data_IF_952688708563
#
_entry.id   IF_952688708563
#
_cell.length_a   1.000
_cell.length_b   1.000
_cell.length_c   1.000
_cell.angle_alpha   90.00
_cell.angle_beta   90.00
_cell.angle_gamma   90.00
#
_symmetry.space_group_name_H-M   'P 1'
#
loop_
_entity.id
_entity.type
_entity.pdbx_description
1 polymer ?
#
# COMPACT_ATOMS: atom_id res chain seq x y z
N UNK A 1 13.35 -42.64 -0.70
CA UNK A 1 13.80 -43.81 -0.59
C UNK A 1 15.63 -43.85 -1.73
N UNK A 2 16.49 -44.18 -1.62
CA UNK A 2 17.86 -44.18 -2.45
C UNK A 2 18.01 -44.89 -3.70
N UNK A 3 18.43 -44.32 -4.75
CA UNK A 3 18.80 -45.10 -6.01
C UNK A 3 20.16 -44.59 -6.17
N UNK A 4 21.43 -46.09 -6.31
CA UNK A 4 22.76 -46.04 -6.79
C UNK A 4 22.54 -46.41 -8.42
N UNK A 5 23.44 -45.14 -9.12
CA UNK A 5 23.90 -45.10 -10.09
C UNK A 5 25.31 -45.41 -10.27
N UNK A 6 25.40 -47.08 -11.15
CA UNK A 6 26.54 -47.03 -11.41
C UNK A 6 27.41 -46.36 -12.83
N UNK A 7 28.14 -46.28 -12.63
CA UNK A 7 28.74 -45.69 -14.17
C UNK A 7 29.75 -46.19 -14.50
N UNK A 8 29.87 -46.34 -16.07
CA UNK A 8 31.09 -47.67 -16.00
C UNK A 8 31.97 -46.55 -17.59
N UNK A 9 33.24 -46.03 -17.72
CA UNK A 9 34.00 -45.30 -18.11
C UNK A 9 34.94 -45.99 -19.17
N UNK A 10 35.11 -46.31 -20.03
CA UNK A 10 35.76 -47.71 -20.88
C UNK A 10 36.68 -46.53 -21.71
N UNK A 11 38.24 -46.96 -21.71
CA UNK A 11 38.76 -46.28 -22.73
C UNK A 11 39.01 -47.35 -23.82
N UNK A 12 38.96 -46.08 -24.73
CA UNK A 12 38.79 -47.06 -26.29
C UNK A 12 39.48 -47.14 -26.44
N UNK A 13 41.30 -47.87 -26.30
CA UNK A 13 42.51 -48.25 -26.92
C UNK A 13 42.71 -49.21 -26.31
N UNK A 14 42.01 -49.78 -25.59
CA UNK A 14 43.04 -50.82 -23.95
C UNK A 14 41.36 -52.11 -23.81
N UNK A 15 41.47 -53.24 -23.94
CA UNK A 15 40.56 -54.04 -23.36
C UNK A 15 40.47 -54.28 -21.89
N UNK A 16 41.33 -53.36 -20.99
CA UNK A 16 41.45 -53.18 -19.96
C UNK A 16 39.85 -52.15 -19.43
N UNK A 17 39.30 -52.42 -18.98
CA UNK A 17 38.24 -51.70 -18.34
C UNK A 17 38.29 -51.10 -17.23
N UNK A 18 38.57 -50.20 -16.98
CA UNK A 18 38.56 -49.41 -15.44
C UNK A 18 37.69 -49.40 -14.74
N UNK A 19 37.03 -49.95 -14.17
CA UNK A 19 35.51 -50.14 -13.63
C UNK A 19 35.41 -48.73 -12.02
N UNK A 20 35.74 -47.37 -12.58
CA UNK A 20 35.86 -46.41 -11.57
C UNK A 20 34.11 -46.24 -11.24
N UNK A 21 33.78 -47.09 -9.82
CA UNK A 21 32.59 -46.71 -9.06
C UNK A 21 32.38 -45.91 -7.86
N UNK A 22 31.06 -44.69 -8.71
CA UNK A 22 30.94 -43.47 -7.93
C UNK A 22 29.70 -43.89 -7.80
N UNK A 23 29.35 -44.09 -6.17
CA UNK A 23 28.08 -44.40 -6.18
C UNK A 23 27.39 -42.12 -5.93
N UNK A 24 26.12 -42.28 -6.79
CA UNK A 24 25.62 -40.99 -7.02
C UNK A 24 24.33 -41.17 -6.20
N UNK A 25 24.36 -40.59 -5.35
CA UNK A 25 22.83 -40.96 -4.13
C UNK A 25 21.49 -39.94 -4.40
N UNK A 26 20.81 -40.77 -4.99
CA UNK A 26 19.28 -39.55 -5.21
C UNK A 26 18.35 -39.86 -4.29
N UNK A 27 17.89 -39.13 -3.50
CA UNK A 27 16.64 -38.72 -2.69
C UNK A 27 15.37 -38.78 -3.67
N UNK A 28 14.63 -39.77 -3.43
CA UNK A 28 12.83 -39.50 -4.13
C UNK A 28 11.63 -39.57 -3.29
N UNK A 29 11.21 -38.94 -3.13
CA UNK A 29 9.83 -38.89 -2.50
C UNK A 29 8.34 -38.89 -3.47
N UNK A 30 7.43 -40.15 -3.84
CA UNK A 30 6.62 -39.88 -4.42
C UNK A 30 5.04 -39.54 -3.84
N UNK A 31 5.17 -40.13 -2.09
CA UNK A 31 3.81 -39.80 -1.53
C UNK A 31 3.71 -38.02 -1.28
N UNK A 32 2.93 -37.81 -1.84
CA UNK A 32 2.47 -36.20 -1.88
C UNK A 32 1.81 -35.84 -0.62
N UNK A 33 1.98 -34.39 -0.14
CA UNK A 33 2.29 -33.95 1.66
C UNK A 33 0.64 -33.77 2.06
N UNK A 34 0.23 -34.12 3.12
CA UNK A 34 -0.89 -33.96 3.71
C UNK A 34 -1.45 -32.35 3.82
N UNK A 35 -3.05 -32.92 3.41
CA UNK A 35 -4.04 -31.94 3.22
C UNK A 35 -3.93 -30.43 4.41
N UNK A 36 -3.36 -29.21 4.18
CA UNK A 36 -3.11 -27.68 5.33
C UNK A 36 -4.95 -28.21 5.75
N UNK A 37 -4.79 -28.41 7.18
CA UNK A 37 -6.09 -27.92 7.69
C UNK A 37 -6.30 -26.42 8.55
N UNK A 38 -7.94 -26.29 9.20
CA UNK A 38 -8.43 -25.09 9.44
C UNK A 38 -7.89 -23.81 8.83
N UNK A 39 -8.61 -23.88 6.87
CA UNK A 39 -8.55 -23.09 6.16
C UNK A 39 -9.31 -21.86 6.79
N UNK A 40 -9.19 -20.47 6.89
CA UNK A 40 -9.84 -19.42 7.67
C UNK A 40 -9.68 -18.74 6.22
N UNK A 41 -10.85 -17.46 5.98
CA UNK A 41 -10.36 -16.55 4.95
C UNK A 41 -10.84 -15.43 6.15
N UNK A 42 -10.29 -14.21 5.59
CA UNK A 42 -11.20 -12.77 6.05
C UNK A 42 -11.13 -11.96 5.08
N UNK A 43 -11.99 -11.20 4.11
CA UNK A 43 -12.04 -10.46 3.44
C UNK A 43 -12.04 -8.85 4.45
N UNK A 44 -11.63 -8.00 3.69
CA UNK A 44 -10.74 -6.90 3.43
C UNK A 44 -10.48 -5.99 2.63
N UNK A 45 -11.62 -5.06 1.79
CA UNK A 45 -11.48 -3.97 1.07
C UNK A 45 -11.01 -5.27 -0.04
N UNK A 46 -10.45 -5.41 -1.00
CA UNK A 46 -9.98 -5.63 -2.47
C UNK A 46 -9.06 -7.05 -2.03
N UNK A 47 -9.33 -7.12 -0.93
CA UNK A 47 -8.50 -8.71 -0.47
C UNK A 47 -8.88 -9.40 0.50
N UNK A 48 -8.45 -10.55 0.27
CA UNK A 48 -8.55 -11.60 1.10
C UNK A 48 -7.34 -12.62 1.99
N UNK A 49 -7.27 -12.52 3.12
CA UNK A 49 -6.42 -12.58 4.21
C UNK A 49 -6.88 -14.25 4.55
N UNK A 50 -6.07 -15.70 3.92
CA UNK A 50 -5.93 -16.70 4.38
C UNK A 50 -5.18 -17.44 5.07
N UNK A 51 -5.14 -17.95 6.37
CA UNK A 51 -4.31 -18.85 7.13
C UNK A 51 -4.77 -19.86 7.12
N UNK A 52 -4.37 -20.69 7.30
CA UNK A 52 -4.23 -22.17 7.15
C UNK A 52 -3.29 -22.64 8.71
N UNK A 53 -3.47 -24.16 8.99
CA UNK A 53 -2.77 -24.80 10.69
C UNK A 53 -1.46 -25.21 9.14
N UNK A 54 0.11 -24.49 9.85
CA UNK A 54 1.19 -25.45 9.52
C UNK A 54 1.15 -26.70 9.08
N UNK A 55 1.51 -27.61 8.37
CA UNK A 55 1.77 -28.81 8.41
C UNK A 55 3.34 -29.07 9.35
N UNK A 56 2.80 -29.94 10.19
CA UNK A 56 3.99 -30.03 11.35
C UNK A 56 5.04 -31.04 11.01
N UNK A 57 5.33 -31.88 9.67
CA UNK A 57 5.74 -33.07 9.55
C UNK A 57 7.07 -32.52 9.29
N UNK A 58 8.09 -33.60 9.98
CA UNK A 58 10.09 -33.53 10.28
C UNK A 58 10.18 -32.79 8.77
N UNK A 59 9.82 -32.20 7.80
CA UNK A 59 10.32 -31.29 6.52
C UNK A 59 10.04 -30.10 6.74
N UNK A 60 10.66 -29.11 7.32
CA UNK A 60 10.73 -27.84 7.11
C UNK A 60 10.52 -27.02 5.45
N UNK A 61 10.48 -28.09 5.07
CA UNK A 61 10.37 -27.99 3.16
C UNK A 61 8.77 -27.95 2.36
N UNK A 62 8.11 -27.63 3.01
CA UNK A 62 6.89 -27.55 2.43
C UNK A 62 6.34 -26.18 2.06
N UNK A 63 6.66 -26.33 0.47
CA UNK A 63 5.29 -25.04 0.64
C UNK A 63 4.12 -25.24 0.21
N UNK A 64 3.15 -23.79 -0.04
CA UNK A 64 1.82 -23.42 -0.35
C UNK A 64 1.35 -23.21 -1.28
N UNK A 65 0.58 -23.84 -1.88
CA UNK A 65 -0.39 -23.02 -3.10
C UNK A 65 -2.17 -22.66 -2.67
N UNK A 66 -2.26 -21.69 -2.55
CA UNK A 66 -3.69 -20.90 -3.02
C UNK A 66 -4.28 -20.20 -4.01
N UNK A 67 -5.27 -21.24 -4.09
CA UNK A 67 -6.39 -21.16 -5.23
C UNK A 67 -7.38 -20.78 -5.07
N UNK A 68 -7.81 -19.48 -6.09
CA UNK A 68 -9.08 -18.82 -5.71
C UNK A 68 -9.65 -19.01 -7.19
N UNK A 69 -11.53 -19.06 -6.91
CA UNK A 69 -11.96 -18.77 -7.82
C UNK A 69 -13.27 -18.34 -7.77
N UNK A 70 -14.70 -17.97 -8.57
CA UNK A 70 -15.71 -17.30 -8.37
C UNK A 70 -16.68 -18.24 -8.23
N UNK A 71 -16.37 -19.65 -8.65
CA UNK A 71 -16.94 -21.20 -8.46
C UNK A 71 -16.58 -21.52 -7.41
N UNK A 72 -17.02 -22.78 -7.01
CA UNK A 72 -16.94 -24.02 -6.26
C UNK A 72 -15.94 -24.80 -6.85
N UNK A 73 -14.59 -25.41 -5.95
CA UNK A 73 -13.99 -26.31 -6.74
C UNK A 73 -13.11 -27.52 -6.22
N UNK A 74 -12.97 -28.51 -6.82
CA UNK A 74 -12.46 -29.81 -5.64
C UNK A 74 -11.32 -30.18 -6.33
N UNK A 75 -10.91 -29.40 -7.58
CA UNK A 75 -9.56 -29.46 -8.70
C UNK A 75 -9.44 -28.47 -9.30
N UNK A 76 -7.57 -28.35 -8.65
CA UNK A 76 -6.77 -27.06 -9.33
C UNK A 76 -6.83 -26.71 -10.73
N UNK A 77 -7.24 -28.13 -11.41
CA UNK A 77 -7.32 -27.69 -13.13
C UNK A 77 -8.91 -26.94 -13.40
N UNK A 78 -10.06 -26.90 -11.92
CA UNK A 78 -11.53 -26.11 -12.56
C UNK A 78 -10.23 -24.43 -12.31
N UNK A 79 -9.55 -24.29 -11.91
CA UNK A 79 -9.15 -23.09 -11.44
C UNK A 79 -8.80 -22.01 -12.95
N UNK A 80 -9.15 -20.69 -12.99
CA UNK A 80 -8.59 -20.07 -13.94
C UNK A 80 -7.23 -19.68 -13.72
N UNK A 81 -6.77 -19.46 -15.05
CA UNK A 81 -5.14 -19.72 -15.19
C UNK A 81 -5.08 -18.42 -14.66
N UNK A 82 -4.00 -18.27 -13.81
CA UNK A 82 -3.27 -17.16 -13.02
C UNK A 82 -3.94 -16.75 -11.22
N UNK A 83 -5.12 -17.61 -11.16
CA UNK A 83 -5.92 -17.20 -10.25
C UNK A 83 -5.00 -18.48 -9.15
N UNK A 84 -3.79 -18.43 -8.67
CA UNK A 84 -3.00 -19.35 -8.01
C UNK A 84 -1.58 -18.20 -7.31
N UNK A 85 -1.31 -18.27 -5.76
CA UNK A 85 -0.73 -17.45 -5.01
C UNK A 85 0.23 -18.62 -4.60
N UNK A 86 1.70 -18.86 -4.66
CA UNK A 86 2.36 -19.82 -4.09
C UNK A 86 3.30 -18.89 -3.05
N UNK A 87 3.40 -19.44 -2.02
CA UNK A 87 4.18 -19.22 -0.29
C UNK A 87 4.87 -20.47 -0.30
N UNK A 88 6.37 -19.59 -0.40
CA UNK A 88 7.48 -20.58 -0.07
C UNK A 88 7.51 -20.35 1.35
N UNK A 89 8.40 -21.94 1.80
CA UNK A 89 8.48 -21.78 3.43
C UNK A 89 8.17 -21.98 4.38
N UNK A 90 8.11 -22.32 5.71
CA UNK A 90 7.34 -22.29 6.87
C UNK A 90 6.43 -21.18 7.29
N UNK A 91 5.72 -20.51 6.15
CA UNK A 91 4.73 -20.05 6.48
C UNK A 91 2.96 -20.70 6.80
N UNK A 92 2.26 -19.57 7.01
CA UNK A 92 0.71 -20.20 7.27
C UNK A 92 -0.31 -19.13 6.39
N UNK A 93 0.45 -18.17 6.18
CA UNK A 93 -0.68 -17.11 5.89
C UNK A 93 -0.65 -16.52 4.40
N UNK A 94 -1.10 -16.15 3.48
CA UNK A 94 -1.19 -15.05 2.57
C UNK A 94 -2.08 -14.04 2.23
N UNK A 95 -2.03 -13.57 1.18
CA UNK A 95 -2.91 -12.22 1.31
C UNK A 95 -3.19 -12.79 -0.39
N UNK A 96 -4.35 -12.38 -0.60
CA UNK A 96 -4.86 -12.18 -2.52
C UNK A 96 -5.49 -10.82 -2.46
N UNK A 97 -5.05 -10.59 -3.78
CA UNK A 97 -4.96 -9.16 -3.82
C UNK A 97 -5.85 -8.65 -5.27
N UNK A 98 -6.34 -7.51 -5.63
CA UNK A 98 -6.90 -6.77 -6.87
C UNK A 98 -8.12 -7.80 -6.98
N UNK A 99 -8.67 -8.32 -6.08
CA UNK A 99 -9.98 -8.92 -6.03
C UNK A 99 -11.74 -7.88 -6.21
N UNK A 100 -12.22 -8.18 -6.79
CA UNK A 100 -13.77 -7.67 -7.37
C UNK A 100 -14.62 -7.83 -5.89
N UNK A 101 -14.94 -6.23 -5.36
CA UNK A 101 -15.66 -6.19 -4.49
C UNK A 101 -17.39 -6.65 -4.73
N UNK A 102 -17.66 -7.38 -3.79
CA UNK A 102 -18.78 -7.83 -3.51
C UNK A 102 -18.90 -8.97 -4.59
N UNK A 103 -17.99 -9.98 -4.99
CA UNK A 103 -17.97 -11.15 -5.53
C UNK A 103 -17.87 -12.30 -4.91
N UNK A 104 -18.39 -13.16 -4.46
CA UNK A 104 -17.91 -13.95 -3.65
C UNK A 104 -16.78 -15.36 -4.37
N UNK A 105 -15.71 -15.36 -3.56
CA UNK A 105 -14.96 -16.48 -3.51
C UNK A 105 -14.66 -17.42 -3.05
N UNK A 106 -14.23 -18.43 -4.15
CA UNK A 106 -14.09 -19.85 -2.99
C UNK A 106 -12.31 -19.96 -3.07
N UNK A 107 -11.72 -20.63 -1.66
CA UNK A 107 -10.38 -20.26 -1.68
C UNK A 107 -9.88 -21.84 -1.33
N UNK A 108 -9.02 -22.41 -1.82
CA UNK A 108 -8.54 -23.53 -1.26
C UNK A 108 -6.79 -23.64 -1.62
N UNK A 109 -6.44 -24.21 -0.19
CA UNK A 109 -5.19 -24.55 0.28
C UNK A 109 -4.14 -25.87 -0.07
N UNK A 110 -3.72 -26.01 -1.03
CA UNK A 110 -2.75 -27.10 -1.12
C UNK A 110 -1.45 -27.00 -0.73
N UNK A 111 -0.50 -28.00 -0.43
CA UNK A 111 0.58 -28.30 -0.13
C UNK A 111 1.46 -29.02 -0.95
N UNK A 112 2.99 -28.67 -1.16
CA UNK A 112 3.77 -28.90 -2.25
C UNK A 112 5.10 -29.27 -1.66
N UNK A 113 5.74 -30.02 -1.81
CA UNK A 113 6.92 -30.64 -1.28
C UNK A 113 7.87 -30.12 -2.20
N UNK A 114 9.63 -30.14 -2.04
CA UNK A 114 10.63 -30.27 -2.94
C UNK A 114 10.78 -31.10 -3.57
N UNK A 115 10.07 -32.02 -3.62
CA UNK A 115 10.39 -32.96 -4.89
C UNK A 115 8.72 -32.74 -5.61
N UNK A 116 8.35 -31.95 -6.15
CA UNK A 116 6.86 -30.95 -6.80
C UNK A 116 5.99 -32.33 -6.78
N UNK A 117 5.69 -33.03 -5.64
CA UNK A 117 4.61 -33.43 -5.47
C UNK A 117 3.32 -32.67 -4.60
N UNK A 118 2.70 -32.38 -5.41
CA UNK A 118 1.23 -31.61 -5.00
C UNK A 118 0.13 -32.58 -3.92
N UNK A 119 -0.10 -32.19 -2.89
CA UNK A 119 -1.03 -32.92 -2.14
C UNK A 119 -2.38 -32.12 -2.25
N UNK A 120 -3.76 -33.20 -1.89
CA UNK A 120 -4.89 -32.31 -1.90
C UNK A 120 -5.19 -31.61 -1.25
N UNK A 121 -6.02 -30.65 -2.13
CA UNK A 121 -6.66 -29.27 -2.02
C UNK A 121 -7.34 -29.32 -0.73
N UNK A 122 -7.41 -28.06 0.10
CA UNK A 122 -8.40 -28.31 1.27
C UNK A 122 -9.87 -27.71 0.76
N UNK A 123 -10.57 -28.45 1.71
CA UNK A 123 -12.15 -27.82 1.57
C UNK A 123 -11.81 -26.36 0.71
N UNK A 124 -12.94 -26.13 0.51
CA UNK A 124 -13.76 -24.38 0.22
C UNK A 124 -13.89 -23.67 0.94
N UNK A 125 -12.72 -22.63 1.39
CA UNK A 125 -13.63 -21.58 2.51
C UNK A 125 -14.16 -20.54 1.28
N UNK A 126 -14.73 -19.68 1.85
CA UNK A 126 -15.58 -19.00 0.97
C UNK A 126 -15.41 -17.44 1.78
N UNK A 127 -15.04 -16.40 1.13
CA UNK A 127 -15.39 -15.12 1.35
C UNK A 127 -15.39 -14.30 0.52
N UNK A 128 -16.14 -13.34 0.31
CA UNK A 128 -16.46 -11.97 -0.46
C UNK A 128 -16.30 -10.62 0.13
N UNK A 129 -15.26 -10.13 -0.75
CA UNK A 129 -14.37 -8.97 -0.88
C UNK A 129 -15.25 -7.94 -0.60
N UNK A 130 -15.56 -7.38 0.15
CA UNK A 130 -16.26 -6.00 1.45
C UNK A 130 -15.44 -4.71 0.65
N UNK A 131 -15.84 -3.62 0.49
CA UNK A 131 -15.83 -2.03 0.60
C UNK A 131 -14.86 -2.30 1.92
N UNK A 132 -13.75 -1.56 2.58
CA UNK A 132 -13.52 -1.51 3.94
C UNK A 132 -14.41 -0.10 4.19
N UNK A 133 -15.19 -0.38 5.46
CA UNK A 133 -15.80 0.62 6.36
C UNK A 133 -15.06 1.81 6.57
N UNK A 134 -14.87 2.73 5.99
CA UNK A 134 -14.17 4.04 6.56
C UNK A 134 -15.30 4.44 7.93
N UNK A 135 -14.89 4.95 8.79
CA UNK A 135 -15.63 5.44 9.97
C UNK A 135 -17.01 6.45 9.43
N UNK A 136 -16.51 6.98 8.06
CA UNK A 136 -17.51 7.69 7.56
C UNK A 136 -18.78 6.71 7.32
N UNK A 137 -18.54 6.07 6.19
CA UNK A 137 -19.05 5.08 6.18
C UNK A 137 -20.30 4.37 7.22
N UNK A 138 -19.47 4.27 8.48
CA UNK A 138 -20.41 3.51 9.73
C UNK A 138 -20.86 4.58 10.29
N UNK A 139 -20.76 5.86 10.15
CA UNK A 139 -21.18 6.87 10.33
C UNK A 139 -22.91 7.30 9.22
N UNK A 140 -22.27 7.37 8.31
CA UNK A 140 -23.49 7.28 7.42
C UNK A 140 -24.94 6.34 7.74
N UNK A 141 -24.39 5.10 7.56
CA UNK A 141 -25.07 3.95 8.16
C UNK A 141 -25.80 4.12 9.72
N UNK A 142 -25.19 4.71 10.37
CA UNK A 142 -25.78 5.22 11.72
C UNK A 142 -26.14 5.98 11.71
N UNK A 143 -27.23 6.70 10.36
CA UNK A 143 -27.99 7.86 10.21
C UNK A 143 -27.09 9.42 10.42
N UNK A 144 -25.92 9.23 9.93
CA UNK A 144 -25.23 10.59 9.45
C UNK A 144 -26.37 11.79 8.53
N UNK A 145 -26.46 12.32 9.11
CA UNK A 145 -27.19 13.70 7.62
C UNK A 145 -26.15 14.56 6.74
N UNK A 146 -24.72 14.20 6.70
CA UNK A 146 -24.05 15.03 5.87
C UNK A 146 -23.45 14.47 4.77
N UNK A 147 -23.80 15.51 3.86
CA UNK A 147 -23.15 15.22 2.47
C UNK A 147 -21.87 15.49 2.08
N UNK A 148 -20.75 14.58 2.47
CA UNK A 148 -19.57 14.74 2.30
C UNK A 148 -18.27 13.90 2.52
N UNK A 149 -17.20 12.87 2.52
CA UNK A 149 -16.86 12.32 3.33
C UNK A 149 -15.54 12.64 4.19
N UNK A 150 -15.02 12.38 5.01
CA UNK A 150 -14.15 12.40 5.86
C UNK A 150 -12.65 13.41 5.64
N UNK A 151 -12.27 14.21 6.60
CA UNK A 151 -11.07 14.54 6.76
C UNK A 151 -10.19 13.86 6.99
N UNK A 152 -9.19 12.82 7.11
CA UNK A 152 -8.88 11.90 8.19
C UNK A 152 -8.13 12.82 8.76
N UNK A 153 -6.93 13.38 8.17
CA UNK A 153 -5.40 13.86 8.69
C UNK A 153 -5.64 15.28 9.43
N UNK A 154 -6.59 16.08 8.74
CA UNK A 154 -7.26 17.54 9.63
C UNK A 154 -8.17 17.19 10.90
N UNK A 155 -9.32 15.65 11.04
CA UNK A 155 -9.89 15.28 12.02
C UNK A 155 -8.68 15.05 13.05
N UNK A 156 -7.99 14.05 12.97
CA UNK A 156 -6.44 13.47 13.36
C UNK A 156 -6.31 14.64 14.26
N UNK A 157 -5.66 15.88 13.75
CA UNK A 157 -4.77 17.28 14.44
C UNK A 157 -5.57 17.76 14.88
N UNK A 158 -7.09 17.99 14.41
CA UNK A 158 -8.15 18.90 15.50
C UNK A 158 -9.02 18.68 16.46
N UNK A 159 -8.71 16.34 16.51
CA UNK A 159 -9.61 16.04 17.35
C UNK A 159 -11.18 16.03 17.33
N UNK A 160 -12.19 16.44 16.36
CA UNK A 160 -13.26 16.75 15.93
C UNK A 160 -13.33 17.29 15.04
N UNK A 161 -14.35 16.28 13.87
CA UNK A 161 -14.69 16.45 12.42
C UNK A 161 -15.70 17.62 12.35
N UNK A 162 -16.65 18.35 13.46
CA UNK A 162 -17.41 19.15 13.47
C UNK A 162 -16.26 20.57 13.59
N UNK A 163 -14.77 20.22 14.45
CA UNK A 163 -13.95 21.50 14.15
C UNK A 163 -13.97 22.70 12.92
N UNK A 164 -14.10 23.53 13.47
CA UNK A 164 -14.31 24.92 12.61
C UNK A 164 -13.49 24.79 11.17
N UNK A 165 -12.42 24.75 11.45
CA UNK A 165 -11.22 24.07 10.82
C UNK A 165 -11.30 23.12 9.81
N UNK A 166 -12.20 22.27 10.50
CA UNK A 166 -12.25 20.75 9.85
C UNK A 166 -13.32 21.10 8.43
N UNK A 167 -14.37 21.71 8.90
CA UNK A 167 -15.94 21.86 8.10
C UNK A 167 -15.10 22.51 7.28
N UNK A 168 -14.09 24.14 6.78
CA UNK A 168 -13.95 24.91 5.89
C UNK A 168 -13.22 24.14 4.96
N UNK A 169 -12.05 23.16 5.63
CA UNK A 169 -11.81 22.35 4.57
C UNK A 169 -12.36 21.38 3.50
N UNK A 170 -13.97 20.78 4.45
CA UNK A 170 -14.09 19.86 4.02
C UNK A 170 -15.04 20.76 2.61
N UNK A 171 -15.71 22.15 2.63
CA UNK A 171 -16.57 22.90 2.48
C UNK A 171 -15.47 22.99 0.77
N UNK A 172 -13.53 23.46 1.71
CA UNK A 172 -13.03 23.64 -0.43
C UNK A 172 -12.99 22.48 -0.69
N UNK A 173 -12.94 21.12 0.10
CA UNK A 173 -12.79 19.75 -1.21
C UNK A 173 -13.94 19.67 -1.93
N UNK A 174 -15.21 19.79 -1.41
CA UNK A 174 -16.86 20.06 -2.08
C UNK A 174 -16.87 20.93 -3.22
N UNK A 175 -16.61 21.90 -2.70
CA UNK A 175 -16.93 23.28 -3.35
C UNK A 175 -15.88 23.27 -4.15
N UNK A 176 -14.50 23.33 -4.19
CA UNK A 176 -13.70 23.90 -4.94
C UNK A 176 -12.68 22.58 -5.60
N UNK A 177 -12.77 21.40 -4.93
CA UNK A 177 -11.47 20.58 -5.53
C UNK A 177 -12.53 19.75 -6.15
N UNK A 178 -13.64 19.18 -5.78
CA UNK A 178 -14.41 18.01 -6.58
C UNK A 178 -14.90 18.43 -7.96
N UNK A 179 -15.67 19.48 -8.02
CA UNK A 179 -15.65 19.68 -9.52
C UNK A 179 -14.97 19.46 -10.80
N UNK A 180 -13.73 19.62 -10.16
CA UNK A 180 -12.86 19.90 -11.12
C UNK A 180 -11.95 18.31 -11.33
N UNK A 181 -11.39 17.93 -12.38
CA UNK A 181 -10.68 16.19 -12.53
C UNK A 181 -9.54 16.23 -11.50
N UNK A 182 -8.64 17.14 -11.67
CA UNK A 182 -7.54 17.38 -11.33
C UNK A 182 -7.60 17.37 -9.27
N UNK A 183 -8.65 17.73 -9.18
CA UNK A 183 -9.00 18.43 -7.84
C UNK A 183 -9.45 16.81 -6.92
N UNK A 184 -10.40 16.39 -8.22
CA UNK A 184 -10.76 14.99 -7.45
C UNK A 184 -10.25 13.93 -7.53
N UNK A 185 -8.38 13.75 -8.55
CA UNK A 185 -7.96 13.23 -8.71
C UNK A 185 -6.99 13.40 -7.43
N UNK A 186 -6.61 14.22 -6.66
CA UNK A 186 -5.99 14.62 -5.60
C UNK A 186 -7.15 14.38 -4.34
N UNK A 187 -8.46 14.36 -4.18
CA UNK A 187 -9.06 13.77 -3.34
C UNK A 187 -8.93 12.63 -3.23
N UNK A 188 -8.95 11.88 -4.25
CA UNK A 188 -9.09 10.35 -4.17
C UNK A 188 -7.70 9.93 -3.93
N UNK A 189 -6.20 10.45 -4.00
CA UNK A 189 -4.99 10.30 -3.80
C UNK A 189 -4.98 10.51 -2.24
N UNK A 190 -5.40 11.61 -1.21
CA UNK A 190 -5.93 12.02 -0.08
C UNK A 190 -6.64 10.86 0.54
N UNK A 191 -7.69 10.00 -0.32
CA UNK A 191 -8.69 9.04 0.42
C UNK A 191 -7.46 8.05 0.36
N UNK A 192 -7.42 7.72 -0.46
CA UNK A 192 -6.01 6.47 -0.33
C UNK A 192 -5.02 5.99 0.63
N UNK A 193 -4.66 7.39 0.55
CA UNK A 193 -3.27 7.74 1.73
C UNK A 193 -3.45 8.11 3.17
N UNK A 194 -4.24 8.86 3.29
CA UNK A 194 -4.87 9.68 4.65
C UNK A 194 -5.41 9.07 5.48
N UNK A 195 -5.47 7.90 5.74
CA UNK A 195 -6.00 7.59 6.46
C UNK A 195 -4.96 6.61 7.61
N UNK A 196 -3.59 6.12 6.77
CA UNK A 196 -2.46 5.98 7.64
C UNK A 196 -1.74 6.99 8.02
N UNK A 197 -1.81 8.37 7.46
CA UNK A 197 -0.86 9.78 7.95
C UNK A 197 -2.03 10.18 9.07
N UNK A 198 -3.98 9.99 9.04
CA UNK A 198 -3.74 10.23 10.68
C UNK A 198 -3.56 9.32 11.97
N UNK A 199 -3.49 7.95 11.14
CA UNK A 199 -2.94 7.09 12.31
C UNK A 199 -1.66 7.26 13.31
N UNK A 200 -0.58 8.03 12.78
CA UNK A 200 0.27 8.45 12.64
C UNK A 200 0.09 9.15 13.92
N UNK A 201 -0.33 10.09 13.58
CA UNK A 201 -0.80 11.69 14.10
C UNK A 201 -2.05 11.21 15.34
N UNK A 202 -2.63 10.63 15.21
CA UNK A 202 -3.98 10.99 16.11
C UNK A 202 -3.51 10.84 17.62
N UNK A 203 -2.87 9.85 18.33
CA UNK A 203 -2.33 9.66 19.13
C UNK A 203 -1.01 10.66 19.85
N UNK A 204 -0.40 11.41 18.87
CA UNK A 204 1.17 12.16 19.39
C UNK A 204 0.51 13.90 19.31
N UNK A 205 0.33 14.10 20.50
CA UNK A 205 0.05 15.92 20.50
C UNK A 205 0.84 16.70 19.89
N UNK A 206 2.57 16.32 19.82
CA UNK A 206 3.35 17.57 19.11
C UNK A 206 3.40 17.03 17.58
N UNK A 207 2.86 15.81 17.08
CA UNK A 207 2.47 15.63 16.05
C UNK A 207 1.26 16.20 15.20
N UNK A 208 -0.02 16.15 16.56
CA UNK A 208 -1.12 16.91 16.20
C UNK A 208 -0.95 18.59 15.84
N UNK A 209 0.17 19.58 16.90
CA UNK A 209 0.58 20.37 16.72
C UNK A 209 1.24 20.81 15.33
N UNK A 210 2.18 20.01 14.57
CA UNK A 210 3.13 20.25 13.95
C UNK A 210 2.05 20.01 12.70
N UNK A 211 1.03 19.21 12.55
CA UNK A 211 0.22 19.19 11.27
C UNK A 211 -0.96 20.56 11.52
N UNK A 212 -1.49 20.78 12.90
CA UNK A 212 -1.64 22.22 12.72
C UNK A 212 -1.35 23.29 12.40
N UNK A 213 0.29 23.09 12.36
CA UNK A 213 0.39 24.43 11.62
C UNK A 213 0.87 24.15 10.46
N UNK A 214 0.92 22.98 9.67
CA UNK A 214 1.31 22.65 8.20
C UNK A 214 -0.14 23.00 7.57
N UNK A 215 -1.16 22.81 8.43
CA UNK A 215 -2.74 22.82 8.11
C UNK A 215 -3.17 24.19 7.67
N UNK A 216 -2.78 24.74 8.77
CA UNK A 216 -2.98 26.54 8.81
C UNK A 216 -2.96 27.43 7.43
N UNK A 217 -1.77 27.17 6.17
CA UNK A 217 -1.84 28.00 5.27
C UNK A 217 -2.97 27.98 4.03
N UNK A 218 -3.50 26.19 4.54
CA UNK A 218 -4.55 25.60 3.42
C UNK A 218 -6.09 25.93 4.44
N UNK A 219 -6.10 25.78 5.51
CA UNK A 219 -6.93 26.28 6.45
C UNK A 219 -7.17 27.42 5.57
N UNK A 220 -6.60 28.66 6.01
CA UNK A 220 -6.77 29.90 5.04
C UNK A 220 -7.04 30.44 3.55
N UNK A 221 -6.09 29.43 2.86
CA UNK A 221 -6.08 29.53 1.71
C UNK A 221 -7.82 28.65 0.83
N UNK A 222 -8.78 27.69 2.34
CA UNK A 222 -9.81 27.37 2.03
C UNK A 222 -11.13 28.34 2.50
N UNK A 223 -10.65 28.88 3.30
CA UNK A 223 -11.84 30.11 4.25
C UNK A 223 -11.45 30.89 2.99
N UNK A 224 -10.62 32.10 2.49
CA UNK A 224 -10.65 32.77 1.63
C UNK A 224 -11.20 32.09 0.06
N UNK A 225 -10.69 31.19 -0.45
CA UNK A 225 -11.67 30.44 -1.55
C UNK A 225 -13.20 30.31 -1.69
N UNK A 226 -13.16 29.41 -0.44
CA UNK A 226 -14.89 29.32 -0.05
C UNK A 226 -15.78 30.85 -0.16
N UNK A 227 -15.08 31.44 1.19
CA UNK A 227 -15.78 32.52 1.66
C UNK A 227 -16.05 33.92 0.32
N UNK A 228 -14.83 33.69 -0.29
CA UNK A 228 -15.26 35.31 -1.41
C UNK A 228 -14.51 34.81 -3.00
N UNK A 229 -14.54 33.30 -3.31
CA UNK A 229 -14.17 32.62 -4.56
C UNK A 229 -13.06 33.33 -5.48
N UNK A 230 -12.83 33.17 -6.45
CA UNK A 230 -11.87 33.68 -7.17
C UNK A 230 -11.56 34.87 -6.78
N UNK A 231 -12.11 35.76 -6.34
CA UNK A 231 -11.92 36.88 -6.22
C UNK A 231 -11.17 37.05 -4.57
N UNK A 232 -11.50 36.51 -3.61
CA UNK A 232 -10.36 36.77 -3.03
C UNK A 232 -9.16 35.77 -2.99
N UNK A 233 -9.23 34.64 -3.92
CA UNK A 233 -7.90 34.21 -4.21
C UNK A 233 -6.72 35.22 -4.97
N UNK A 234 -7.52 35.67 -6.25
CA UNK A 234 -6.62 37.49 -6.33
C UNK A 234 -6.25 38.00 -5.28
N UNK A 235 -7.17 38.48 -4.43
CA UNK A 235 -6.93 39.41 -3.75
C UNK A 235 -5.49 39.44 -2.79
N UNK A 236 -5.61 37.68 -2.08
CA UNK A 236 -4.55 37.32 -1.55
C UNK A 236 -3.31 36.99 -2.35
N UNK A 237 -3.09 36.32 -3.81
CA UNK A 237 -1.80 36.45 -4.41
C UNK A 237 -1.75 38.02 -4.29
N UNK A 238 -2.56 38.90 -4.72
CA UNK A 238 -2.18 40.46 -4.88
C UNK A 238 -1.14 40.74 -3.68
N UNK A 239 -1.88 40.76 -2.45
CA UNK A 239 -1.21 41.03 -1.02
C UNK A 239 -0.09 40.37 -0.68
N UNK A 240 0.09 38.81 -1.26
CA UNK A 240 1.42 38.36 -1.04
C UNK A 240 2.99 38.99 -2.08
N UNK A 241 2.25 39.06 -3.36
CA UNK A 241 3.14 39.43 -4.38
C UNK A 241 3.41 41.33 -3.87
N UNK A 242 2.54 41.87 -3.34
CA UNK A 242 2.75 43.17 -2.95
C UNK A 242 3.87 43.05 -1.71
N UNK A 243 3.73 42.29 -0.67
CA UNK A 243 4.41 42.16 0.40
C UNK A 243 6.00 41.51 0.17
N UNK A 244 6.41 40.40 -0.78
CA UNK A 244 7.19 40.23 -1.35
C UNK A 244 8.21 40.97 -1.81
N UNK A 245 7.61 42.21 -2.59
CA UNK A 245 7.47 43.54 -3.28
C UNK A 245 8.50 44.68 -2.25
N UNK A 246 7.81 44.67 -1.41
CA UNK A 246 8.23 45.47 -0.34
C UNK A 246 9.36 45.07 0.60
N UNK A 247 9.74 43.52 0.87
CA UNK A 247 10.41 42.99 1.67
C UNK A 247 11.49 42.58 0.64
N UNK A 248 11.43 42.95 -0.36
CA UNK A 248 12.74 42.64 -1.22
C UNK A 248 13.14 43.82 -1.57
N UNK A 249 12.70 45.11 -1.82
CA UNK A 249 12.82 46.90 -2.26
C UNK A 249 14.05 46.47 -0.45
N UNK A 250 13.38 46.46 0.73
CA UNK A 250 13.74 46.67 1.79
C UNK A 250 14.98 45.97 2.04
N UNK A 251 15.44 44.69 1.32
CA UNK A 251 16.61 44.13 1.57
C UNK A 251 17.25 44.37 0.97
N UNK A 252 16.89 44.79 -0.63
CA UNK A 252 18.15 45.40 -1.46
C UNK A 252 18.34 47.14 -1.45
N UNK A 253 18.28 47.50 0.36
CA UNK A 253 18.07 48.70 0.62
C UNK A 253 18.92 48.41 1.74
N UNK A 254 19.41 47.82 2.34
CA UNK A 254 19.78 47.27 3.03
C UNK A 254 21.20 46.45 2.81
N UNK A 255 21.09 45.77 1.94
CA UNK A 255 22.41 45.25 0.77
C UNK A 255 22.94 46.29 -0.03
N UNK A 256 22.42 47.36 -0.06
CA UNK A 256 23.72 48.67 -0.80
C UNK A 256 25.07 48.60 -0.79
N UNK A 257 25.24 48.13 -1.73
CA UNK A 257 27.37 48.28 -1.42
C UNK A 257 27.63 49.41 -1.31
N UNK A 258 27.92 50.37 -0.43
CA UNK A 258 28.51 51.67 -0.57
C UNK A 258 29.12 51.91 -1.20
N UNK A 259 28.84 53.26 -2.24
CA UNK A 259 29.27 54.02 -3.37
C UNK A 259 30.93 54.29 -2.98
N UNK A 260 31.41 54.02 -1.75
CA UNK A 260 32.81 54.41 -1.49
C UNK A 260 33.81 53.68 -2.21
N UNK A 261 33.79 52.17 -2.54
CA UNK A 261 34.43 52.17 -3.70
C UNK A 261 34.91 52.42 -5.09
N UNK A 262 33.93 53.58 -5.76
CA UNK A 262 34.25 54.21 -7.02
C UNK A 262 34.79 55.44 -6.82
N UNK A 263 35.06 56.00 -5.59
CA UNK A 263 35.57 57.49 -5.35
C UNK A 263 36.92 57.01 -5.20
N UNK A 264 37.82 56.21 -4.66
CA UNK A 264 38.85 55.83 -4.47
C UNK A 264 39.40 55.45 -5.74
N UNK A 265 39.19 54.65 -6.29
CA UNK A 265 39.76 54.08 -7.54
C UNK A 265 40.21 55.49 -9.04
N UNK A 266 39.64 56.40 -8.88
CA UNK A 266 39.92 57.93 -9.06
C UNK A 266 40.44 58.99 -8.82
N UNK A 267 41.09 58.70 -7.39
CA UNK A 267 42.58 59.17 -7.00
C UNK A 267 43.54 58.97 -6.89
N UNK A 268 43.82 57.42 -7.50
CA UNK A 268 44.74 56.94 -7.44
C UNK A 268 45.36 56.66 -9.00
N UNK A 269 44.46 57.39 -10.01
CA UNK A 269 44.89 57.62 -11.52
C UNK A 269 44.32 58.85 -11.55
N UNK A 270 45.36 59.93 -11.30
CA UNK A 270 45.64 61.28 -11.60
C UNK A 270 46.82 61.57 -10.43
#
# INVERSE_FOLDING_TARGET
>A
DSINLYIYVAESESNDVDVVTVPVEFEYDYDPPKVPSSVTVVAAGETIDVSWTKLSDEEDDINYQIYYSTQPFSDRSEVPSGNVVTVSGAKSSATLQDLEVGVEYYVSVGAKDIFDNLGELSANAVATPIETRDGFEAYKDAGGGEDGGFCFVATAAYGSYIHPHVAILRDFRDTILMPSDLGAAFVDFYYSYGPYWAELIVDKEPLRSLARVFLLPWVLLAYVTVKFGAVGLCMMVFALSYSYRTVRRSVNHRIGVPQLYVELSRRTSR
#
